data_IF_357435641378
#
_entry.id   IF_357435641378
#
_cell.length_a   1.000
_cell.length_b   1.000
_cell.length_c   1.000
_cell.angle_alpha   90.00
_cell.angle_beta   90.00
_cell.angle_gamma   90.00
#
_symmetry.space_group_name_H-M   'P 1'
#
loop_
_entity.id
_entity.type
_entity.pdbx_description
1 polymer ?
#
# COMPACT_ATOMS: atom_id res chain seq x y z
N UNK A 1 -3.21 5.43 -20.69
CA UNK A 1 -1.75 5.19 -19.85
C UNK A 1 -2.65 6.01 -18.48
N UNK A 2 -2.82 4.89 -16.73
CA UNK A 2 -3.17 5.72 -16.45
C UNK A 2 -1.96 6.37 -15.37
N UNK A 3 -1.85 7.64 -15.40
CA UNK A 3 -0.94 8.61 -15.01
C UNK A 3 0.47 8.59 -15.38
N UNK A 4 0.54 8.28 -16.55
CA UNK A 4 2.43 8.66 -16.96
C UNK A 4 3.03 7.25 -16.19
N UNK A 5 2.68 6.41 -15.56
CA UNK A 5 3.27 5.15 -14.77
C UNK A 5 3.12 4.30 -16.33
N UNK A 6 4.06 3.37 -15.96
CA UNK A 6 4.12 2.10 -16.62
C UNK A 6 4.73 1.38 -15.87
N UNK A 7 3.93 -0.08 -15.33
CA UNK A 7 4.84 -1.24 -14.53
C UNK A 7 4.94 -2.40 -15.60
N UNK A 8 6.07 -3.19 -15.48
CA UNK A 8 6.35 -4.32 -16.04
C UNK A 8 5.28 -5.28 -16.81
N UNK A 9 3.61 -5.57 -15.79
CA UNK A 9 2.95 -6.30 -16.41
C UNK A 9 2.36 -5.30 -17.73
N UNK A 10 2.27 -3.81 -17.51
CA UNK A 10 1.78 -2.58 -18.59
C UNK A 10 2.87 -3.09 -19.51
N UNK A 11 4.26 -2.92 -19.41
CA UNK A 11 4.66 -3.11 -20.50
C UNK A 11 4.93 -4.31 -21.68
N UNK A 12 4.90 -5.53 -20.95
CA UNK A 12 5.16 -6.89 -21.06
C UNK A 12 3.60 -7.05 -22.30
N UNK A 13 1.98 -6.36 -21.69
CA UNK A 13 1.17 -6.49 -22.71
C UNK A 13 1.40 -5.15 -23.53
N UNK A 14 1.88 -4.60 -23.48
CA UNK A 14 2.58 -3.22 -24.63
C UNK A 14 3.27 -3.85 -25.44
N UNK A 15 4.08 -4.59 -25.50
CA UNK A 15 5.60 -5.22 -25.81
C UNK A 15 5.33 -6.49 -27.12
N UNK A 16 3.76 -7.26 -26.09
CA UNK A 16 3.80 -8.30 -26.54
C UNK A 16 4.81 -9.83 -26.15
N UNK A 17 5.93 -9.14 -25.46
CA UNK A 17 7.05 -9.52 -24.96
C UNK A 17 7.30 -10.09 -23.33
N UNK A 18 7.50 -11.14 -23.02
CA UNK A 18 7.56 -11.77 -21.55
C UNK A 18 8.61 -10.86 -20.93
N UNK A 19 8.23 -11.04 -19.69
CA UNK A 19 9.44 -10.18 -18.13
C UNK A 19 10.40 -10.10 -18.75
N UNK A 20 11.59 -10.92 -18.93
CA UNK A 20 12.83 -11.15 -19.28
C UNK A 20 13.19 -10.45 -20.29
N UNK A 21 12.63 -10.53 -21.54
CA UNK A 21 12.81 -9.59 -22.32
C UNK A 21 12.51 -8.19 -22.31
N UNK A 22 11.49 -7.84 -22.15
CA UNK A 22 11.25 -6.76 -21.72
C UNK A 22 12.13 -5.74 -20.77
N UNK A 23 12.25 -6.68 -19.19
CA UNK A 23 13.54 -5.93 -18.36
C UNK A 23 15.07 -5.81 -19.19
N UNK A 24 15.31 -6.98 -20.15
CA UNK A 24 16.38 -6.62 -20.89
C UNK A 24 16.88 -5.42 -21.61
N UNK A 25 15.66 -5.35 -22.35
CA UNK A 25 15.01 -3.88 -23.47
C UNK A 25 15.20 -2.66 -22.98
N UNK A 26 14.98 -2.99 -21.72
CA UNK A 26 14.23 -1.44 -20.74
C UNK A 26 15.68 -0.71 -20.22
N UNK A 27 16.57 -1.49 -20.06
CA UNK A 27 18.31 -1.36 -20.33
C UNK A 27 18.76 -0.37 -20.98
N UNK A 28 18.61 -1.09 -22.48
CA UNK A 28 19.33 -0.10 -23.25
C UNK A 28 18.45 0.56 -23.64
N UNK A 29 16.82 0.62 -23.84
CA UNK A 29 16.06 2.24 -23.92
C UNK A 29 16.89 2.98 -22.27
N UNK A 30 16.50 2.84 -21.08
CA UNK A 30 17.28 3.75 -20.45
C UNK A 30 18.39 4.34 -20.40
N UNK A 31 19.29 3.87 -21.36
CA UNK A 31 20.81 4.26 -21.75
C UNK A 31 20.75 4.99 -23.10
N UNK A 32 19.94 5.22 -23.60
CA UNK A 32 19.42 6.24 -24.72
C UNK A 32 18.63 7.54 -23.92
N UNK A 33 18.09 7.47 -22.89
CA UNK A 33 17.49 8.79 -22.21
C UNK A 33 16.09 8.80 -22.71
N UNK A 34 15.61 7.73 -23.04
CA UNK A 34 14.35 8.19 -23.60
C UNK A 34 13.33 7.53 -22.36
N UNK A 35 13.60 7.01 -21.04
CA UNK A 35 12.88 6.90 -20.12
C UNK A 35 13.50 7.11 -18.96
N UNK A 36 12.79 7.46 -17.54
CA UNK A 36 13.25 7.30 -16.45
C UNK A 36 12.72 6.50 -15.97
N UNK A 37 13.70 5.55 -15.03
CA UNK A 37 13.23 4.31 -14.24
C UNK A 37 13.25 4.74 -12.72
N UNK A 38 12.21 5.08 -12.05
CA UNK A 38 11.97 4.98 -10.62
C UNK A 38 12.23 3.74 -9.61
N UNK A 39 13.52 3.00 -9.38
CA UNK A 39 13.40 1.91 -8.68
C UNK A 39 11.99 1.41 -7.86
N UNK A 40 11.34 2.16 -7.02
CA UNK A 40 10.26 1.60 -6.54
C UNK A 40 9.30 1.79 -6.82
N UNK A 41 9.22 2.91 -7.81
CA UNK A 41 8.01 3.89 -8.49
C UNK A 41 7.20 3.36 -10.03
N UNK A 42 8.43 2.40 -10.47
CA UNK A 42 8.29 2.14 -12.18
C UNK A 42 8.69 2.74 -13.37
N UNK A 43 8.19 2.78 -13.99
CA UNK A 43 8.95 3.18 -15.57
C UNK A 43 7.95 4.50 -16.15
N UNK A 44 9.07 5.35 -16.19
CA UNK A 44 8.11 6.93 -16.83
C UNK A 44 8.90 7.83 -17.84
N UNK A 45 7.72 8.14 -18.65
CA UNK A 45 8.51 8.73 -20.18
C UNK A 45 9.58 9.93 -19.49
N UNK A 46 9.53 10.64 -18.62
CA UNK A 46 10.96 11.38 -18.49
C UNK A 46 10.99 11.63 -16.83
N UNK A 47 11.98 12.17 -16.45
CA UNK A 47 12.10 12.75 -15.02
C UNK A 47 11.23 13.58 -14.71
N UNK A 48 10.83 14.83 -15.19
CA UNK A 48 9.92 15.05 -15.48
C UNK A 48 8.34 14.96 -15.17
N UNK A 49 8.37 13.66 -15.71
CA UNK A 49 6.78 12.80 -15.57
C UNK A 49 6.95 12.33 -14.22
N UNK A 50 7.52 11.82 -13.85
CA UNK A 50 8.13 11.20 -12.56
C UNK A 50 8.01 12.49 -11.17
N UNK A 51 8.37 13.48 -11.78
CA UNK A 51 8.32 14.18 -10.88
C UNK A 51 6.72 15.10 -10.58
N UNK A 52 6.42 15.24 -11.54
CA UNK A 52 5.00 15.25 -11.43
C UNK A 52 3.51 14.16 -11.37
N UNK A 53 3.91 13.20 -11.33
CA UNK A 53 3.83 12.07 -11.18
C UNK A 53 3.40 12.27 -9.60
N UNK A 54 4.81 12.17 -8.86
CA UNK A 54 4.90 12.49 -7.50
C UNK A 54 4.44 13.65 -6.99
N UNK A 55 4.30 14.63 -7.61
CA UNK A 55 3.56 15.97 -6.99
C UNK A 55 2.06 15.69 -6.78
N UNK A 56 1.40 14.81 -7.73
CA UNK A 56 -0.02 14.44 -7.77
C UNK A 56 -0.07 14.32 -6.50
N UNK A 57 -1.38 13.99 -5.37
CA UNK A 57 -1.11 13.97 -4.22
C UNK A 57 -1.56 12.07 -3.96
N UNK A 58 -0.70 11.67 -3.59
CA UNK A 58 -1.12 9.85 -2.99
C UNK A 58 -2.67 10.14 -3.23
N UNK A 59 -3.02 8.81 -3.81
CA UNK A 59 -4.93 9.05 -2.91
C UNK A 59 -4.57 8.74 -2.09
N UNK A 60 -4.62 9.38 -0.84
CA UNK A 60 -4.54 8.30 0.49
C UNK A 60 -5.34 7.39 0.76
N UNK A 61 -4.94 6.11 0.31
CA UNK A 61 -5.53 4.98 0.67
C UNK A 61 -5.94 5.45 2.33
N UNK A 62 -7.59 5.26 2.28
CA UNK A 62 -8.38 5.55 3.12
C UNK A 62 -7.77 4.37 4.02
N UNK A 63 -6.99 4.53 5.33
CA UNK A 63 -6.50 3.35 6.22
C UNK A 63 -7.32 2.72 6.75
N UNK A 64 -8.32 3.06 7.20
CA UNK A 64 -9.94 3.02 7.79
C UNK A 64 -10.57 1.87 6.88
N UNK A 65 -10.63 1.60 5.44
CA UNK A 65 -10.56 0.85 4.54
C UNK A 65 -10.06 -0.29 4.74
N UNK A 66 -11.15 -1.50 5.36
CA UNK A 66 -10.89 -3.00 5.38
C UNK A 66 -11.59 -3.29 3.83
N UNK A 67 -10.31 -4.14 3.61
CA UNK A 67 -9.82 -3.96 2.04
C UNK A 67 -10.37 -5.72 1.75
N UNK A 68 -10.11 -6.59 2.81
CA UNK A 68 -9.92 -7.94 2.98
C UNK A 68 -10.57 -8.68 3.60
N UNK A 69 -11.96 -8.78 3.11
CA UNK A 69 -12.80 -9.60 4.20
C UNK A 69 -13.68 -10.67 3.50
N UNK A 70 -13.65 -11.85 4.11
CA UNK A 70 -14.39 -13.11 3.94
C UNK A 70 -15.23 -13.54 2.52
N UNK A 71 -16.29 -11.96 2.46
CA UNK A 71 -17.00 -12.07 1.66
C UNK A 71 -16.58 -11.03 0.57
N UNK A 72 -15.70 -10.65 0.27
CA UNK A 72 -15.15 -9.80 -0.36
C UNK A 72 -15.50 -8.43 -0.46
N UNK A 73 -15.96 -8.00 0.51
CA UNK A 73 -16.86 -6.57 0.63
C UNK A 73 -15.46 -5.15 0.54
N UNK A 74 -15.58 -4.48 0.59
CA UNK A 74 -15.04 -2.85 0.97
C UNK A 74 -15.99 -2.50 2.10
N UNK A 75 -15.33 -2.02 3.34
CA UNK A 75 -16.04 -1.27 4.29
C UNK A 75 -15.07 -0.64 5.44
N UNK A 76 -15.71 0.34 5.39
CA UNK A 76 -15.22 1.19 6.32
C UNK A 76 -14.86 -0.04 8.03
N UNK A 77 -13.77 0.23 9.01
CA UNK A 77 -13.72 -0.41 10.20
C UNK A 77 -14.88 0.51 11.22
N UNK A 78 -16.03 -0.04 11.53
CA UNK A 78 -16.71 0.83 12.63
C UNK A 78 -16.08 -0.21 13.98
N UNK A 79 -15.47 0.82 15.03
CA UNK A 79 -15.34 0.29 16.37
C UNK A 79 -16.67 0.00 16.92
N UNK A 80 -18.00 0.54 16.58
CA UNK A 80 -19.14 -0.21 17.44
C UNK A 80 -19.45 -1.30 17.22
N UNK A 81 -18.89 -1.91 16.14
CA UNK A 81 -19.09 -3.52 16.23
C UNK A 81 -18.00 -4.26 16.86
N UNK A 82 -17.12 -3.69 17.19
CA UNK A 82 -15.90 -4.77 18.04
C UNK A 82 -16.72 -5.02 19.38
N UNK A 83 -17.84 -6.13 19.15
CA UNK A 83 -18.37 -6.75 20.76
C UNK A 83 -17.54 -7.80 21.25
N UNK A 84 -16.54 -7.70 22.23
CA UNK A 84 -16.15 -8.20 23.46
C UNK A 84 -16.59 -8.38 24.65
N UNK A 85 -16.92 -9.87 24.81
CA UNK A 85 -17.67 -10.83 25.55
C UNK A 85 -17.57 -10.10 27.07
N UNK A 86 -18.11 -9.90 27.72
CA UNK A 86 -18.04 -9.27 29.42
C UNK A 86 -16.92 -10.29 30.42
N UNK A 87 -16.77 -11.04 30.14
CA UNK A 87 -15.55 -11.94 30.64
C UNK A 87 -13.94 -11.70 29.83
N UNK A 88 -13.97 -11.71 28.93
CA UNK A 88 -13.33 -11.62 27.94
C UNK A 88 -12.76 -9.88 28.04
N UNK A 89 -13.33 -8.71 28.30
CA UNK A 89 -13.40 -7.89 28.74
C UNK A 89 -12.39 -7.56 29.94
N UNK A 90 -13.34 -8.61 30.68
CA UNK A 90 -12.49 -8.43 32.22
C UNK A 90 -11.32 -9.17 32.57
N UNK A 91 -11.24 -9.84 31.46
CA UNK A 91 -9.58 -11.21 31.55
C UNK A 91 -8.29 -9.83 31.74
N UNK A 92 -7.69 -10.37 32.28
CA UNK A 92 -6.38 -9.68 32.90
C UNK A 92 -5.62 -9.69 32.00
N UNK A 93 -5.31 -10.07 30.53
CA UNK A 93 -4.90 -9.88 29.65
C UNK A 93 -5.35 -8.66 28.73
N UNK A 94 -6.63 -8.74 28.71
CA UNK A 94 -7.47 -7.73 27.68
C UNK A 94 -7.18 -6.33 28.56
N UNK A 95 -7.64 -6.50 30.28
CA UNK A 95 -7.08 -5.21 31.14
C UNK A 95 -5.81 -4.57 31.15
N UNK A 96 -4.96 -5.75 30.69
CA UNK A 96 -3.28 -5.07 30.64
C UNK A 96 -3.12 -4.29 29.23
N UNK A 97 -4.16 -5.07 28.01
CA UNK A 97 -3.87 -4.12 26.88
C UNK A 97 -4.91 -2.76 26.82
N UNK A 98 -5.35 -2.64 27.14
CA UNK A 98 -6.57 -1.44 27.57
C UNK A 98 -5.68 -0.51 28.39
N UNK A 99 -5.01 -0.72 29.69
CA UNK A 99 -3.88 -0.34 30.28
C UNK A 99 -3.24 0.52 29.38
N UNK A 100 -2.62 -0.11 28.80
CA UNK A 100 -1.38 0.26 27.92
C UNK A 100 -1.92 1.25 26.82
N UNK A 101 -3.25 1.06 26.11
CA UNK A 101 -3.86 1.93 25.06
C UNK A 101 -4.60 3.34 26.02
N UNK A 102 -4.75 3.58 27.17
CA UNK A 102 -4.93 4.42 27.67
C UNK A 102 -4.09 4.58 28.79
N UNK A 103 -2.72 4.51 28.59
CA UNK A 103 -1.78 5.33 28.92
C UNK A 103 -1.83 4.66 30.76
N UNK A 104 -2.24 4.05 31.27
CA UNK A 104 -2.25 3.76 32.81
C UNK A 104 -1.35 2.75 33.00
N UNK A 105 0.21 2.30 32.47
CA UNK A 105 0.60 0.69 31.70
C UNK A 105 1.11 0.51 33.05
N UNK A 106 1.31 1.26 34.27
CA UNK A 106 2.13 1.28 35.53
C UNK A 106 1.26 0.37 36.84
N UNK A 107 -0.54 0.52 36.42
CA UNK A 107 -1.74 0.52 37.35
C UNK A 107 -1.75 -0.94 37.54
N UNK A 108 -1.04 -1.60 36.05
CA UNK A 108 -1.47 -3.80 35.98
C UNK A 108 -0.96 -4.36 36.07
N UNK A 109 0.56 -3.77 36.39
CA UNK A 109 1.59 -5.12 36.37
C UNK A 109 2.43 -5.07 37.97
N UNK A 110 1.01 -5.26 38.82
CA UNK A 110 0.96 -4.97 40.27
C UNK A 110 0.01 -6.63 40.92
#
# INVERSE_FOLDING_TARGET
RKNGRMTMSQLERATGAGWHSVRRCLVDVLACGDLYMSGEYGVFASEQAYREWRKTPEKTTDQTLIRKLPDGEIRRYDRHLNIICRECRKSEVMQRVLAFYQGKFQEVML
#
